data_IF_932478053002
#
_entry.id   IF_932478053002
#
_cell.length_a   1.000
_cell.length_b   1.000
_cell.length_c   1.000
_cell.angle_alpha   90.00
_cell.angle_beta   90.00
_cell.angle_gamma   90.00
#
_symmetry.space_group_name_H-M   'P 1'
#
loop_
_entity.id
_entity.type
_entity.pdbx_description
1 polymer ?
#
# COMPACT_ATOMS: atom_id res chain seq x y z
N UNK A 1 -0.16 16.60 -1.24
CA UNK A 1 1.10 16.22 -2.44
C UNK A 1 0.01 15.68 -3.73
N UNK A 2 0.56 16.11 -4.95
CA UNK A 2 -0.45 15.61 -6.34
C UNK A 2 0.25 14.23 -6.75
N UNK A 3 -0.33 13.13 -7.16
CA UNK A 3 0.06 12.15 -7.87
C UNK A 3 1.22 11.78 -8.82
N UNK A 4 1.18 13.20 -9.70
CA UNK A 4 2.74 12.80 -10.62
C UNK A 4 3.75 13.42 -9.41
N UNK A 5 3.99 14.21 -9.14
CA UNK A 5 5.00 14.73 -7.81
C UNK A 5 4.96 13.77 -6.84
N UNK A 6 4.10 12.64 -6.36
CA UNK A 6 4.51 11.59 -5.79
C UNK A 6 5.59 10.70 -6.94
N UNK A 7 4.80 10.26 -7.70
CA UNK A 7 5.34 9.45 -9.00
C UNK A 7 6.78 9.55 -8.79
N UNK A 8 7.48 10.73 -9.07
CA UNK A 8 8.59 11.60 -9.52
C UNK A 8 9.62 11.41 -8.16
N UNK A 9 9.17 11.54 -7.12
CA UNK A 9 9.53 10.95 -6.25
C UNK A 9 9.68 9.98 -5.65
N UNK A 10 9.05 9.42 -5.45
CA UNK A 10 9.24 7.69 -5.44
C UNK A 10 9.80 7.10 -6.05
N UNK A 11 9.61 6.99 -7.50
CA UNK A 11 10.67 6.91 -8.43
C UNK A 11 12.44 7.34 -7.91
N UNK A 12 12.58 8.04 -7.35
CA UNK A 12 13.51 8.82 -7.40
C UNK A 12 14.54 7.92 -6.03
N UNK A 13 13.54 7.55 -5.24
CA UNK A 13 13.61 7.05 -3.51
C UNK A 13 14.68 5.86 -3.35
N UNK A 14 15.67 5.66 -2.82
CA UNK A 14 16.07 5.15 -2.52
C UNK A 14 15.60 3.13 -2.27
N UNK A 15 15.64 2.16 -2.68
CA UNK A 15 14.59 1.08 -2.58
C UNK A 15 14.48 0.71 -1.10
N UNK A 16 15.15 0.53 -0.62
CA UNK A 16 15.22 0.53 1.29
C UNK A 16 14.33 1.73 1.91
N UNK A 17 13.98 3.03 1.57
CA UNK A 17 13.08 3.77 1.82
C UNK A 17 11.84 3.51 1.58
N UNK A 18 10.53 3.24 2.23
CA UNK A 18 9.59 2.66 2.59
C UNK A 18 8.93 4.06 2.59
N UNK A 19 7.89 4.01 1.86
CA UNK A 19 7.05 5.27 1.11
C UNK A 19 5.77 4.77 2.38
N UNK A 20 4.79 5.71 2.82
CA UNK A 20 3.68 5.76 3.45
C UNK A 20 2.78 7.33 2.35
N UNK A 21 1.89 6.62 1.77
CA UNK A 21 0.46 7.64 1.51
C UNK A 21 -0.79 7.80 2.43
N UNK A 22 -1.10 8.77 2.93
CA UNK A 22 -2.00 9.11 3.61
C UNK A 22 -2.99 9.68 2.79
N UNK A 23 -4.27 9.62 3.41
CA UNK A 23 -5.28 10.33 2.32
C UNK A 23 -6.97 9.75 2.66
N UNK A 24 -7.72 10.22 2.42
CA UNK A 24 -9.13 9.74 2.06
C UNK A 24 -9.37 8.62 1.67
N UNK A 25 -10.16 7.84 1.78
CA UNK A 25 -10.84 6.68 0.59
C UNK A 25 -11.19 6.97 -0.49
N UNK A 26 -10.13 6.42 -1.97
CA UNK A 26 -10.58 6.88 -3.10
C UNK A 26 -10.04 7.95 -3.95
N UNK A 27 -8.99 8.50 -2.93
CA UNK A 27 -8.21 9.32 -3.05
C UNK A 27 -7.44 8.40 -4.63
N UNK A 28 -7.21 7.33 -5.01
CA UNK A 28 -6.25 6.96 -6.34
C UNK A 28 -4.91 6.45 -5.42
N UNK A 29 -4.74 6.34 -3.92
CA UNK A 29 -3.07 5.64 -3.35
C UNK A 29 -2.65 4.64 -4.06
N UNK A 30 -3.46 3.36 -3.89
CA UNK A 30 -3.49 2.33 -4.73
C UNK A 30 -3.37 2.40 -6.43
N UNK A 31 -3.53 3.30 -7.24
CA UNK A 31 -3.68 3.68 -8.33
C UNK A 31 -2.10 4.25 -8.39
N UNK A 32 -1.91 5.57 -7.40
CA UNK A 32 -0.77 5.82 -7.32
C UNK A 32 0.33 5.08 -7.25
N UNK A 33 0.44 4.01 -6.22
CA UNK A 33 1.73 2.27 -6.09
C UNK A 33 1.68 1.81 -7.36
N UNK A 34 0.36 1.47 -8.27
CA UNK A 34 0.25 0.67 -9.05
C UNK A 34 1.54 1.15 -11.00
N UNK A 35 0.92 2.80 -10.80
CA UNK A 35 1.52 3.95 -11.57
C UNK A 35 3.05 3.67 -11.44
N UNK A 36 3.45 3.88 -10.24
CA UNK A 36 5.09 3.84 -9.54
C UNK A 36 5.76 2.59 -10.16
N UNK A 37 5.26 1.47 -10.36
CA UNK A 37 5.25 0.38 -10.52
C UNK A 37 6.04 0.10 -11.99
N UNK A 38 4.61 0.60 -12.52
CA UNK A 38 5.03 0.76 -14.33
C UNK A 38 5.65 1.39 -14.64
N UNK A 39 6.11 2.78 -14.47
CA UNK A 39 7.18 3.18 -14.29
C UNK A 39 8.72 3.05 -14.33
N UNK A 40 8.85 2.18 -13.37
CA UNK A 40 9.72 1.52 -12.49
C UNK A 40 10.20 0.15 -13.62
N UNK A 41 9.33 -0.46 -14.54
CA UNK A 41 9.29 -2.06 -15.35
C UNK A 41 9.04 -2.79 -14.44
N UNK A 42 9.02 -2.64 -13.16
CA UNK A 42 8.41 -3.63 -11.70
C UNK A 42 7.41 -4.26 -11.69
N UNK A 43 7.16 -5.42 -11.70
CA UNK A 43 6.05 -6.42 -10.99
C UNK A 43 5.70 -5.34 -9.39
N UNK A 44 3.91 -5.57 -9.59
CA UNK A 44 3.16 -4.96 -8.64
C UNK A 44 2.70 -6.45 -8.17
N UNK A 45 2.68 -6.21 -6.62
CA UNK A 45 2.23 -6.62 -5.49
C UNK A 45 1.25 -6.02 -4.83
N UNK A 46 0.21 -6.22 -4.87
CA UNK A 46 -1.06 -5.48 -3.61
C UNK A 46 -1.44 -6.23 -2.93
N UNK A 47 -0.79 -6.05 -1.62
CA UNK A 47 -1.37 -6.96 -0.08
C UNK A 47 -1.98 -5.75 0.86
N UNK A 48 -3.56 -6.36 1.25
CA UNK A 48 -4.96 -5.71 1.76
C UNK A 48 -4.69 -6.05 2.87
N UNK A 49 -4.29 -5.17 3.99
CA UNK A 49 -3.99 -5.83 5.85
C UNK A 49 -5.51 -5.64 5.82
N UNK A 50 -6.35 -5.24 5.57
CA UNK A 50 -7.52 -5.36 5.98
C UNK A 50 -8.03 -6.93 5.98
N UNK A 51 -7.70 -7.70 5.06
CA UNK A 51 -8.19 -8.72 4.80
C UNK A 51 -7.90 -10.29 4.88
N UNK A 52 -6.48 -9.22 6.21
CA UNK A 52 -5.52 -10.67 5.99
C UNK A 52 -5.67 -10.94 7.56
N UNK A 53 -5.74 -12.25 8.02
CA UNK A 53 -5.51 -12.62 9.77
C UNK A 53 -4.02 -13.17 9.60
N UNK A 54 -3.12 -13.82 10.77
CA UNK A 54 -2.45 -14.33 11.57
C UNK A 54 -1.68 -15.31 10.42
N UNK A 55 -2.36 -15.92 9.89
CA UNK A 55 -1.89 -16.99 9.34
C UNK A 55 -1.80 -16.77 7.44
N UNK A 56 -2.23 -15.42 6.99
CA UNK A 56 -1.33 -14.92 6.02
C UNK A 56 0.12 -14.49 6.00
N UNK A 57 0.23 -14.34 7.53
CA UNK A 57 2.24 -14.12 7.41
C UNK A 57 2.72 -14.65 7.77
N UNK A 58 2.35 -16.15 7.22
CA UNK A 58 2.77 -17.36 7.36
C UNK A 58 2.62 -18.06 8.66
N UNK A 59 2.42 -19.27 8.64
CA UNK A 59 2.06 -20.37 8.75
C UNK A 59 3.37 -21.72 9.60
N UNK A 60 3.02 -22.25 10.58
CA UNK A 60 4.20 -23.72 10.75
C UNK A 60 4.25 -24.39 9.85
N UNK A 61 5.74 -24.43 9.48
CA UNK A 61 6.31 -25.66 8.56
C UNK A 61 7.12 -26.71 9.56
N UNK A 62 5.58 -27.69 9.55
CA UNK A 62 6.20 -28.91 10.52
C UNK A 62 6.97 -29.56 10.45
N UNK A 63 7.03 -29.66 8.66
CA UNK A 63 8.20 -31.00 8.17
C UNK A 63 9.63 -30.02 8.12
N UNK A 64 9.99 -29.07 7.63
CA UNK A 64 11.24 -28.69 7.71
C UNK A 64 11.39 -28.84 9.10
N UNK A 65 10.45 -27.88 10.21
CA UNK A 65 10.77 -27.64 11.44
C UNK A 65 11.31 -29.28 12.23
N UNK A 66 10.74 -30.17 11.89
CA UNK A 66 11.24 -31.49 12.15
C UNK A 66 12.28 -31.59 12.08
N UNK A 67 13.02 -31.64 10.62
CA UNK A 67 14.42 -31.95 10.07
C UNK A 67 15.44 -31.07 10.57
N UNK A 68 14.76 -29.34 11.05
CA UNK A 68 16.39 -28.63 11.38
C UNK A 68 15.99 -28.40 12.68
N UNK A 69 15.30 -29.21 13.66
CA UNK A 69 15.09 -29.16 15.19
C UNK A 69 14.87 -28.28 15.31
N UNK A 70 14.24 -26.92 14.45
CA UNK A 70 14.16 -25.75 14.91
C UNK A 70 12.97 -25.33 14.33
N UNK A 71 12.25 -24.32 14.99
CA UNK A 71 10.82 -23.59 14.75
C UNK A 71 10.81 -23.40 13.53
N UNK A 72 10.24 -23.65 12.12
CA UNK A 72 10.23 -22.86 11.07
C UNK A 72 9.09 -22.12 10.18
N UNK A 73 8.74 -21.04 9.22
CA UNK A 73 7.75 -20.82 8.99
C UNK A 73 7.42 -21.05 7.28
N UNK A 74 6.55 -22.03 6.66
CA UNK A 74 6.26 -21.51 5.28
C UNK A 74 5.34 -19.95 5.09
N UNK A 75 6.17 -19.12 4.34
CA UNK A 75 5.94 -17.49 4.45
C UNK A 75 4.54 -17.93 2.89
N UNK A 76 4.19 -16.72 3.26
CA UNK A 76 2.67 -15.94 2.12
C UNK A 76 3.64 -16.08 0.15
N UNK A 77 3.31 -16.65 -0.23
CA UNK A 77 4.17 -16.91 -1.95
C UNK A 77 4.26 -15.17 -2.04
N UNK A 78 3.25 -13.92 -1.84
CA UNK A 78 3.71 -12.98 -2.22
C UNK A 78 4.83 -12.33 -1.66
N UNK A 79 5.36 -12.73 -0.47
CA UNK A 79 6.30 -12.38 0.20
C UNK A 79 7.55 -13.08 -0.29
N UNK A 80 7.49 -14.63 -0.69
CA UNK A 80 8.37 -15.26 -1.08
C UNK A 80 8.70 -14.50 -2.99
N UNK A 81 7.63 -14.48 -3.08
CA UNK A 81 8.16 -13.57 -4.40
C UNK A 81 8.94 -12.10 -4.02
N UNK A 82 8.58 -11.25 -3.20
CA UNK A 82 9.36 -10.21 -3.22
C UNK A 82 10.98 -10.37 -2.49
N UNK A 83 10.93 -11.43 -2.25
CA UNK A 83 12.37 -12.13 -1.79
C UNK A 83 13.00 -11.98 -3.19
N UNK A 84 12.56 -13.12 -4.35
CA UNK A 84 13.72 -13.40 -5.14
C UNK A 84 13.52 -12.39 -6.35
N UNK A 85 12.93 -11.67 -6.67
CA UNK A 85 12.40 -10.69 -7.78
C UNK A 85 12.13 -9.33 -7.24
N UNK A 86 12.80 -8.43 -7.50
CA UNK A 86 12.53 -7.20 -7.31
C UNK A 86 10.76 -6.68 -7.80
N UNK A 87 10.53 -6.10 -6.75
CA UNK A 87 8.53 -5.59 -6.85
C UNK A 87 8.31 -4.27 -5.98
N UNK A 88 7.83 -3.78 -6.92
CA UNK A 88 6.57 -2.58 -6.02
C UNK A 88 5.77 -3.90 -5.10
N UNK A 89 6.22 -3.72 -3.79
CA UNK A 89 4.98 -3.96 -2.80
C UNK A 89 3.92 -3.47 -1.87
N UNK A 90 2.93 -3.46 -2.55
CA UNK A 90 1.93 -2.67 -1.54
C UNK A 90 1.38 -3.12 -0.15
N UNK A 91 1.65 -2.34 0.82
CA UNK A 91 0.92 -2.90 1.50
C UNK A 91 -0.60 -1.95 2.29
N UNK A 92 -1.54 -2.02 1.42
CA UNK A 92 -2.90 -1.12 1.69
C UNK A 92 -3.53 -1.26 2.78
N UNK A 93 -4.54 -0.72 3.28
CA UNK A 93 -5.36 -0.07 4.28
C UNK A 93 -4.10 -0.99 5.50
N UNK A 94 -2.92 -0.58 5.95
CA UNK A 94 -1.87 -0.98 6.70
C UNK A 94 -2.50 -0.73 8.79
N UNK A 95 -3.75 0.58 8.57
CA UNK A 95 -4.05 1.43 9.93
C UNK A 95 -5.16 0.34 10.43
N UNK A 96 -5.98 -0.96 8.82
CA UNK A 96 -7.04 -1.46 9.13
C UNK A 96 -6.38 -2.66 9.44
N UNK A 97 -5.58 -3.27 9.39
CA UNK A 97 -4.84 -4.19 9.84
C UNK A 97 -5.47 -4.48 11.33
N UNK A 98 -5.49 -6.29 11.65
CA UNK A 98 -4.99 -6.85 12.42
C UNK A 98 -3.96 -6.67 13.38
N UNK A 99 -3.69 -6.15 14.95
CA UNK A 99 -2.51 -6.44 15.15
C UNK A 99 -1.06 -7.35 15.22
N UNK A 100 -1.41 -8.12 14.95
CA UNK A 100 -0.94 -9.57 14.46
C UNK A 100 -0.31 -9.68 13.20
N UNK A 101 -0.95 -8.93 12.28
CA UNK A 101 -0.52 -8.70 10.62
C UNK A 101 -0.09 -7.46 10.90
N UNK A 102 -0.11 -6.75 11.41
CA UNK A 102 0.38 -5.00 11.38
C UNK A 102 1.51 -5.20 11.94
N UNK A 103 1.98 -6.10 13.37
CA UNK A 103 2.91 -6.47 13.22
C UNK A 103 4.00 -6.99 12.60
N UNK A 104 3.98 -8.26 11.42
CA UNK A 104 4.24 -8.62 10.58
C UNK A 104 4.72 -8.00 9.39
N UNK A 105 3.81 -6.88 9.44
CA UNK A 105 4.01 -5.25 8.43
C UNK A 105 5.13 -4.69 8.78
N UNK A 106 5.45 -4.36 9.90
CA UNK A 106 6.72 -3.48 10.86
C UNK A 106 8.23 -4.33 10.74
N UNK A 107 7.99 -5.74 10.96
CA UNK A 107 9.00 -6.18 10.09
C UNK A 107 9.35 -6.54 9.08
N UNK A 108 8.47 -6.42 7.78
CA UNK A 108 8.68 -6.29 6.70
C UNK A 108 9.45 -4.99 6.58
N UNK A 109 8.74 -3.69 7.06
CA UNK A 109 9.37 -2.17 6.84
C UNK A 109 10.77 -1.91 7.17
N UNK A 110 10.41 -2.50 8.42
CA UNK A 110 11.84 -1.95 9.12
C UNK A 110 12.91 -3.09 8.91
N UNK A 111 12.86 -4.28 8.91
CA UNK A 111 13.85 -5.10 9.00
C UNK A 111 14.74 -5.43 7.22
N UNK A 112 13.15 -5.57 6.67
CA UNK A 112 13.02 -6.01 5.60
C UNK A 112 12.86 -7.50 5.01
N UNK A 113 12.73 -7.99 6.00
CA UNK A 113 12.38 -9.55 6.85
C UNK A 113 11.48 -9.64 7.08
N UNK A 114 10.93 -11.31 6.96
CA UNK A 114 9.68 -11.66 7.99
C UNK A 114 10.20 -13.57 7.52
N UNK A 115 9.79 -13.67 9.27
CA UNK A 115 10.24 -15.03 9.50
C UNK A 115 11.56 -15.62 9.24
N UNK A 116 11.71 -16.93 9.81
CA UNK A 116 12.82 -17.76 9.46
C UNK A 116 13.03 -18.96 8.72
N UNK A 117 13.89 -18.87 8.11
CA UNK A 117 14.25 -20.70 7.16
C UNK A 117 14.67 -21.71 8.00
N UNK A 118 14.89 -22.67 7.75
CA UNK A 118 15.12 -23.75 8.09
C UNK A 118 16.94 -23.45 8.81
N UNK A 119 17.77 -22.73 8.04
CA UNK A 119 18.83 -22.07 8.90
C UNK A 119 19.28 -21.25 9.74
N UNK A 120 17.70 -21.05 10.36
CA UNK A 120 17.58 -19.99 11.26
C UNK A 120 17.92 -18.26 10.38
N UNK A 121 18.39 -18.20 8.99
CA UNK A 121 18.32 -16.65 8.80
C UNK A 121 16.94 -16.82 7.95
N UNK A 122 16.72 -14.82 8.31
CA UNK A 122 15.69 -14.55 8.04
C UNK A 122 15.29 -14.35 6.34
N UNK A 123 14.29 -14.52 6.14
CA UNK A 123 13.69 -14.56 4.52
C UNK A 123 13.79 -12.61 4.60
N UNK A 124 14.57 -12.56 3.59
CA UNK A 124 14.86 -10.87 3.16
C UNK A 124 14.14 -10.04 2.08
N UNK A 125 13.44 -9.37 1.92
CA UNK A 125 13.32 -8.93 0.40
C UNK A 125 14.39 -8.44 -0.78
N UNK A 126 13.79 -8.53 -1.85
CA UNK A 126 15.02 -7.96 -2.60
C UNK A 126 15.55 -7.53 -2.57
N UNK A 127 17.08 -6.94 -2.50
CA UNK A 127 17.26 -5.11 -2.51
C UNK A 127 16.98 -4.34 -3.23
N UNK A 128 16.49 -4.46 -4.12
CA UNK A 128 15.65 -3.56 -5.28
C UNK A 128 14.15 -3.39 -5.10
N UNK A 129 13.36 -4.31 -4.23
CA UNK A 129 12.02 -4.26 -3.62
C UNK A 129 11.19 -2.48 -3.23
N UNK A 130 10.57 -2.29 -3.46
CA UNK A 130 10.23 -0.88 -2.69
C UNK A 130 8.99 -1.20 -2.15
N UNK A 131 8.87 -0.74 -1.02
CA UNK A 131 7.95 -0.70 0.17
C UNK A 131 7.05 0.37 -0.04
N UNK A 132 5.74 0.75 -0.36
CA UNK A 132 4.28 1.51 -0.65
C UNK A 132 3.67 0.79 0.51
N UNK A 133 3.22 1.81 1.30
CA UNK A 133 1.85 1.26 2.18
C UNK A 133 0.70 2.27 1.89
N UNK A 134 -0.30 2.06 2.12
CA UNK A 134 -1.73 3.01 2.20
C UNK A 134 -2.16 3.05 3.41
N UNK A 135 -2.28 4.42 4.07
CA UNK A 135 -3.37 4.76 5.27
C UNK A 135 -4.74 5.11 4.95
N UNK A 136 -6.01 5.12 5.89
CA UNK A 136 -6.89 6.04 5.23
C UNK A 136 -6.87 6.89 6.42
N UNK A 137 -7.11 8.09 6.29
CA UNK A 137 -6.99 9.05 7.55
C UNK A 137 -8.54 10.03 7.62
N UNK A 138 -8.67 10.22 8.39
CA UNK A 138 -10.86 10.36 8.73
C UNK A 138 -11.38 10.22 9.78
N UNK A 139 -12.21 11.19 10.32
CA UNK A 139 -13.12 10.62 11.78
C UNK A 139 -13.64 10.03 11.40
N UNK A 140 -14.47 9.24 10.00
CA UNK A 140 -15.49 8.59 9.94
C UNK A 140 -14.86 7.25 9.92
N UNK A 141 -13.66 6.91 9.95
CA UNK A 141 -12.86 5.10 10.05
C UNK A 141 -12.52 4.99 11.18
N UNK A 142 -13.20 3.91 11.46
CA UNK A 142 -12.24 2.97 12.59
C UNK A 142 -11.33 2.05 12.56
N UNK A 143 -10.01 2.85 12.96
CA UNK A 143 -8.88 3.00 12.07
C UNK A 143 -7.65 2.97 13.58
N UNK A 144 -6.80 1.82 13.66
CA UNK A 144 -5.71 1.90 14.34
C UNK A 144 -5.06 3.11 14.56
N UNK A 145 -4.54 3.73 15.55
CA UNK A 145 -3.10 4.65 15.81
C UNK A 145 -1.86 4.02 15.28
N UNK A 146 -1.31 4.62 14.40
CA UNK A 146 -0.13 3.75 13.99
C UNK A 146 1.15 4.16 14.99
N UNK A 147 1.97 3.24 15.40
CA UNK A 147 3.03 3.15 16.14
C UNK A 147 3.74 4.53 15.69
N UNK A 148 4.32 5.36 16.72
CA UNK A 148 5.19 6.57 15.93
C UNK A 148 6.87 5.99 15.63
N UNK A 149 7.46 4.94 16.23
CA UNK A 149 8.55 4.03 15.79
C UNK A 149 8.27 3.56 14.60
N UNK A 150 7.44 3.05 14.19
CA UNK A 150 6.61 2.61 12.54
C UNK A 150 6.88 3.49 11.75
N UNK A 151 5.97 4.92 12.03
CA UNK A 151 6.25 6.28 10.95
C UNK A 151 7.51 7.09 10.88
N UNK A 152 8.36 6.73 11.66
CA UNK A 152 9.82 7.26 11.35
C UNK A 152 10.10 6.69 10.47
N UNK A 153 9.99 5.23 9.93
CA UNK A 153 10.49 4.62 9.04
C UNK A 153 9.96 4.82 7.58
N UNK A 154 9.16 5.36 7.53
CA UNK A 154 8.73 5.48 6.25
C UNK A 154 8.86 6.95 5.74
N UNK A 155 9.19 7.75 4.60
CA UNK A 155 9.45 8.73 3.99
C UNK A 155 7.09 8.86 3.66
N UNK A 156 7.18 9.79 4.49
CA UNK A 156 5.54 10.00 4.54
C UNK A 156 4.67 11.19 3.70
N UNK A 157 4.19 11.10 2.94
CA UNK A 157 3.20 11.78 2.26
C UNK A 157 1.56 11.97 1.96
N UNK A 158 1.27 12.73 2.35
CA UNK A 158 -0.16 12.86 2.61
C UNK A 158 -0.76 13.41 0.68
N UNK A 159 -1.73 12.62 0.22
CA UNK A 159 -2.26 12.52 -1.09
C UNK A 159 -3.68 13.47 -0.59
N UNK A 160 -3.41 14.68 -1.74
CA UNK A 160 -4.49 15.35 -1.88
C UNK A 160 -4.69 16.11 -3.69
N UNK A 161 -4.98 14.82 -3.89
CA UNK A 161 -5.69 15.56 -5.34
C UNK A 161 -6.37 16.57 -5.80
N UNK A 162 -5.85 17.35 -6.73
CA UNK A 162 -6.72 18.10 -7.15
C UNK A 162 -7.73 18.27 -8.04
N UNK A 163 -9.09 18.90 -8.61
CA UNK A 163 -9.94 18.71 -10.01
C UNK A 163 -8.96 18.67 -11.27
N UNK A 164 -8.16 19.75 -10.87
CA UNK A 164 -6.66 19.72 -12.41
C UNK A 164 -5.99 18.22 -12.54
N UNK A 165 -5.45 18.00 -11.44
CA UNK A 165 -4.81 16.71 -11.78
C UNK A 165 -5.57 15.53 -12.33
N UNK A 166 -7.21 15.66 -11.15
CA UNK A 166 -8.13 14.69 -11.82
C UNK A 166 -8.81 14.80 -13.35
N UNK A 167 -9.01 15.90 -13.63
CA UNK A 167 -9.08 16.47 -15.58
C UNK A 167 -7.59 15.74 -16.11
N UNK A 168 -6.76 16.04 -15.88
CA UNK A 168 -5.90 15.60 -16.44
C UNK A 168 -5.65 14.43 -16.75
N UNK A 169 -5.65 13.53 -15.86
CA UNK A 169 -5.55 12.04 -15.82
C UNK A 169 -7.12 11.65 -16.36
N UNK A 170 -8.17 11.90 -15.88
CA UNK A 170 -9.21 11.36 -17.21
C UNK A 170 -9.23 11.90 -18.53
N UNK A 171 -8.71 13.02 -18.68
CA UNK A 171 -8.03 12.68 -20.55
C UNK A 171 -6.89 11.95 -20.96
N UNK A 172 -6.12 11.70 -20.06
CA UNK A 172 -4.73 10.75 -20.37
C UNK A 172 -5.41 9.25 -20.38
N UNK A 173 -6.48 9.06 -19.54
CA UNK A 173 -7.27 7.88 -19.43
C UNK A 173 -8.34 7.56 -20.42
N UNK A 174 -8.62 8.44 -21.34
CA UNK A 174 -9.40 8.51 -22.32
C UNK A 174 -10.84 8.18 -22.33
N UNK A 175 -11.27 8.92 -20.82
CA UNK A 175 -12.55 9.30 -20.23
C UNK A 175 -13.45 9.80 -21.00
N UNK A 176 -15.24 9.76 -21.14
CA UNK A 176 -15.36 10.26 -22.17
C UNK A 176 -15.72 11.63 -21.10
N UNK A 177 -15.65 11.95 -22.70
CA UNK A 177 -15.32 14.02 -22.28
C UNK A 177 -16.60 15.28 -22.28
N UNK A 178 -17.69 14.27 -21.92
CA UNK A 178 -18.82 14.61 -21.38
C UNK A 178 -18.84 14.72 -20.07
N UNK A 179 -18.31 13.59 -19.09
CA UNK A 179 -17.89 13.26 -17.56
C UNK A 179 -16.93 14.62 -17.29
N UNK A 180 -16.01 13.96 -18.34
CA UNK A 180 -14.69 15.27 -18.27
C UNK A 180 -14.67 17.17 -18.18
N UNK A 181 -15.74 17.22 -19.54
CA UNK A 181 -16.39 18.88 -19.37
C UNK A 181 -17.37 19.03 -17.91
N UNK A 182 -18.09 18.30 -17.38
CA UNK A 182 -18.93 18.25 -16.57
C UNK A 182 -18.19 18.47 -15.35
N UNK A 183 -17.11 17.53 -14.65
CA UNK A 183 -16.59 17.94 -13.89
C UNK A 183 -15.72 19.48 -13.93
N UNK A 184 -14.98 19.42 -15.00
CA UNK A 184 -14.80 21.16 -15.44
C UNK A 184 -15.50 22.25 -14.89
N UNK A 185 -16.63 22.14 -15.16
CA UNK A 185 -17.92 23.29 -15.34
C UNK A 185 -18.53 23.01 -13.56
N UNK A 186 -18.48 22.30 -13.24
CA UNK A 186 -18.67 21.81 -11.72
C UNK A 186 -17.66 21.06 -10.85
N UNK A 187 -16.47 21.86 -10.40
CA UNK A 187 -15.76 21.47 -9.27
C UNK A 187 -15.69 20.83 -8.21
N UNK A 188 -17.17 20.97 -7.78
CA UNK A 188 -17.92 20.45 -6.37
C UNK A 188 -17.84 19.31 -6.75
N UNK A 189 -18.06 18.63 -7.58
CA UNK A 189 -18.53 17.55 -7.91
C UNK A 189 -17.77 16.16 -8.62
N UNK A 190 -16.71 16.73 -8.60
CA UNK A 190 -15.41 15.45 -8.75
C UNK A 190 -15.05 15.07 -7.61
N UNK A 191 -15.50 15.10 -6.48
CA UNK A 191 -15.65 14.20 -5.32
C UNK A 191 -16.62 14.45 -4.42
N UNK A 192 -17.53 13.25 -4.11
CA UNK A 192 -18.20 13.35 -2.77
C UNK A 192 -17.37 13.90 -1.13
N UNK A 193 -17.85 14.83 -0.69
CA UNK A 193 -17.81 15.16 0.49
C UNK A 193 -18.41 13.99 1.62
N UNK A 194 -17.97 13.22 2.19
CA UNK A 194 -18.67 12.26 3.23
C UNK A 194 -19.55 13.21 4.10
N UNK A 195 -19.44 14.34 4.58
CA UNK A 195 -19.51 15.04 5.55
C UNK A 195 -20.94 15.35 4.85
N UNK A 196 -21.14 15.78 3.74
CA UNK A 196 -22.32 16.18 3.03
C UNK A 196 -23.07 14.86 2.11
N UNK A 197 -22.76 13.54 2.21
CA UNK A 197 -23.26 12.48 1.60
C UNK A 197 -24.80 12.51 2.19
N UNK A 198 -25.86 11.82 1.67
CA UNK A 198 -26.92 12.28 2.14
C UNK A 198 -27.04 10.76 2.70
N UNK A 199 -27.28 10.41 3.95
CA UNK A 199 -27.81 8.94 4.71
C UNK A 199 -28.09 7.78 3.16
N UNK A 200 -27.63 6.87 2.78
CA UNK A 200 -28.00 5.97 1.77
C UNK A 200 -27.93 6.14 0.46
N UNK A 201 -26.61 7.36 0.28
CA UNK A 201 -26.00 7.81 -0.95
C UNK A 201 -25.25 6.41 -1.09
N UNK A 202 -25.32 5.73 -2.66
CA UNK A 202 -24.29 5.13 -3.54
C UNK A 202 -23.44 5.65 -3.42
N UNK A 203 -21.81 5.69 -2.72
CA UNK A 203 -20.39 6.10 -3.25
C UNK A 203 -20.38 5.67 -4.45
N UNK A 204 -20.10 6.01 -5.77
CA UNK A 204 -19.34 5.13 -6.64
C UNK A 204 -17.99 5.09 -6.19
N UNK A 205 -18.02 3.28 -6.25
CA UNK A 205 -16.59 2.81 -5.77
C UNK A 205 -15.08 2.79 -7.10
#
# INVERSE_FOLDING_TARGET
MDIRTLKTIASTLPPHIAVLMQGPTGVGKSFAAKAIANELGLPFIDVRGSTMDESDMGIPDLEKSKDAGAYTKMLPSWYVRACREPVVLMLDELNRSLPQVMQGFFQVVLDRELGNGPDGQAFRLHPETRVIAAVNVGNEYDVNEMDPALLRRFWVTEIEPTVTNWVEWAKEANLDSILVEFVQQNPEHWRVDPANAEPGAVLPT
#
